data_IF_290168693133
#
_entry.id   IF_290168693133
#
_cell.length_a   1.000
_cell.length_b   1.000
_cell.length_c   1.000
_cell.angle_alpha   90.00
_cell.angle_beta   90.00
_cell.angle_gamma   90.00
#
_symmetry.space_group_name_H-M   'P 1'
#
loop_
_entity.id
_entity.type
_entity.pdbx_description
1 polymer ?
#
# COMPACT_ATOMS: atom_id res chain seq x y z
N UNK A 1 -16.40 -0.77 11.43
CA UNK A 1 -14.86 -0.44 12.01
C UNK A 1 -14.51 -1.02 10.94
N UNK A 2 -13.79 -1.97 10.37
CA UNK A 2 -12.90 -2.86 9.44
C UNK A 2 -13.16 -1.88 8.02
N UNK A 3 -14.64 -1.75 8.01
CA UNK A 3 -15.30 -1.21 6.63
C UNK A 3 -14.72 0.09 6.46
N UNK A 4 -14.99 0.82 7.43
CA UNK A 4 -14.58 2.21 7.34
C UNK A 4 -12.47 2.42 6.90
N UNK A 5 -12.04 1.48 7.65
CA UNK A 5 -10.66 1.03 7.66
C UNK A 5 -10.44 0.94 6.23
N UNK A 6 -10.82 -0.45 5.63
CA UNK A 6 -10.73 -0.25 3.87
C UNK A 6 -10.87 0.60 3.34
N UNK A 7 -12.16 1.08 3.48
CA UNK A 7 -12.50 2.26 2.47
C UNK A 7 -11.26 3.22 2.35
N UNK A 8 -10.75 4.06 3.59
CA UNK A 8 -10.43 4.95 3.52
C UNK A 8 -9.26 4.73 2.86
N UNK A 9 -8.49 3.39 2.95
CA UNK A 9 -7.04 3.01 2.54
C UNK A 9 -7.30 2.93 1.03
N UNK A 10 -8.69 2.16 0.68
CA UNK A 10 -8.69 2.12 -0.78
C UNK A 10 -8.60 3.76 -1.32
N UNK A 11 -9.18 4.68 -0.74
CA UNK A 11 -9.89 6.08 -1.27
C UNK A 11 -8.48 6.65 -1.39
N UNK A 12 -7.23 6.40 -0.05
CA UNK A 12 -6.12 7.05 -0.47
C UNK A 12 -5.21 6.74 -1.70
N UNK A 13 -5.42 4.91 -1.78
CA UNK A 13 -4.84 4.50 -2.92
C UNK A 13 -5.41 5.48 -4.47
N UNK A 14 -6.55 5.01 -4.48
CA UNK A 14 -6.83 5.11 -5.40
C UNK A 14 -6.61 6.49 -6.11
N UNK A 15 -6.68 7.54 -4.87
CA UNK A 15 -6.56 9.13 -5.09
C UNK A 15 -4.91 8.98 -5.68
N UNK A 16 -3.73 7.81 -5.33
CA UNK A 16 -2.29 7.93 -6.14
C UNK A 16 -2.83 7.59 -7.06
N UNK A 17 -3.39 6.78 -7.19
CA UNK A 17 -3.13 6.14 -8.86
C UNK A 17 -3.78 7.20 -9.88
N UNK A 18 -4.62 7.95 -9.31
CA UNK A 18 -5.15 9.01 -10.15
C UNK A 18 -4.52 9.74 -10.74
N UNK A 19 -2.95 9.94 -9.81
CA UNK A 19 -1.97 10.83 -10.22
C UNK A 19 -1.04 10.37 -10.90
N UNK A 20 -0.92 8.77 -11.07
CA UNK A 20 -0.02 8.43 -11.63
C UNK A 20 0.99 7.49 -11.31
N UNK A 21 0.64 7.77 -9.84
CA UNK A 21 1.87 7.16 -8.76
C UNK A 21 1.46 5.23 -8.82
N UNK A 22 2.38 4.65 -8.85
CA UNK A 22 2.54 3.27 -9.34
C UNK A 22 2.52 2.75 -7.44
N UNK A 23 1.49 1.67 -7.29
CA UNK A 23 1.24 1.54 -5.96
C UNK A 23 2.14 -0.30 -6.21
N UNK A 24 2.68 -0.79 -4.99
CA UNK A 24 3.67 -2.10 -4.66
C UNK A 24 3.30 -2.22 -3.97
N UNK A 25 3.42 -4.04 -3.97
CA UNK A 25 3.11 -4.83 -2.75
C UNK A 25 3.85 -5.91 -2.49
N UNK A 26 4.62 -5.88 -1.89
CA UNK A 26 5.94 -6.83 -1.90
C UNK A 26 6.39 -7.07 -2.84
N UNK A 27 6.89 -6.19 -3.68
CA UNK A 27 8.05 -6.25 -5.05
C UNK A 27 6.40 -6.12 -5.93
N UNK A 28 5.39 -6.74 -6.08
CA UNK A 28 4.47 -6.56 -7.74
C UNK A 28 3.67 -5.51 -7.72
N UNK A 29 3.49 -4.95 -8.83
CA UNK A 29 2.63 -3.99 -8.84
C UNK A 29 1.22 -4.17 -9.00
N UNK A 30 0.13 -3.27 -8.04
CA UNK A 30 -1.28 -3.80 -8.45
C UNK A 30 -1.70 -2.82 -7.95
N UNK A 31 -3.21 -3.20 -8.29
CA UNK A 31 -4.33 -2.19 -8.68
C UNK A 31 -4.62 -1.82 -7.27
N UNK A 32 -5.12 -0.29 -6.60
CA UNK A 32 -5.80 0.33 -5.17
C UNK A 32 -6.67 -0.91 -4.70
N UNK A 33 -7.31 -1.29 -5.65
CA UNK A 33 -8.79 -2.27 -5.00
C UNK A 33 -7.70 -3.85 -4.45
N UNK A 34 -7.06 -4.34 -5.43
CA UNK A 34 -6.36 -5.82 -4.87
C UNK A 34 -5.67 -5.32 -3.67
N UNK A 35 -4.54 -4.61 -3.61
CA UNK A 35 -3.67 -3.86 -2.70
C UNK A 35 -4.30 -3.57 -1.36
N UNK A 36 -5.51 -2.55 -0.94
CA UNK A 36 -6.53 -2.47 0.07
C UNK A 36 -6.34 -3.41 0.10
N UNK A 37 -7.38 -4.32 -0.33
CA UNK A 37 -7.78 -5.78 0.36
C UNK A 37 -7.19 -6.46 0.75
N UNK A 38 -5.34 -6.96 0.51
CA UNK A 38 -4.55 -7.17 1.01
C UNK A 38 -4.27 -7.03 2.50
N UNK A 39 -3.92 -5.66 2.48
CA UNK A 39 -3.76 -4.96 3.52
C UNK A 39 -4.49 -5.18 4.78
N UNK A 40 -5.85 -5.07 4.31
CA UNK A 40 -6.78 -5.14 5.14
C UNK A 40 -6.86 -6.65 5.68
N UNK A 41 -7.08 -7.48 5.19
CA UNK A 41 -6.98 -9.04 5.02
C UNK A 41 -6.07 -9.46 6.17
N UNK A 42 -4.60 -8.97 6.42
CA UNK A 42 -3.48 -8.95 7.79
C UNK A 42 -3.31 -8.11 8.67
N UNK A 43 -4.26 -8.29 9.73
CA UNK A 43 -4.28 -6.91 10.00
C UNK A 43 -3.35 -7.13 10.92
N UNK A 44 -2.73 -8.78 12.00
CA UNK A 44 -1.67 -8.91 12.61
C UNK A 44 -0.44 -8.39 11.69
N UNK A 45 0.11 -7.91 10.68
CA UNK A 45 1.10 -7.91 9.81
C UNK A 45 1.36 -6.44 10.19
N UNK A 46 2.22 -6.15 10.11
CA UNK A 46 2.89 -4.34 10.31
C UNK A 46 3.52 -4.39 8.89
N UNK A 47 3.17 -3.13 7.98
CA UNK A 47 3.45 -3.29 6.84
C UNK A 47 4.25 -1.82 6.67
N UNK A 48 5.42 -1.48 6.20
CA UNK A 48 6.12 -0.60 5.96
C UNK A 48 5.68 -0.04 4.54
N UNK A 49 5.65 1.45 4.73
CA UNK A 49 5.97 2.20 3.47
C UNK A 49 6.80 2.96 2.71
N UNK A 50 7.14 2.74 1.20
CA UNK A 50 8.36 3.18 1.49
C UNK A 50 7.88 3.86 -0.23
N UNK A 51 8.46 5.39 -0.08
CA UNK A 51 8.40 6.52 -1.23
C UNK A 51 8.81 6.39 -1.46
N UNK A 52 9.01 6.29 -3.05
CA UNK A 52 10.17 6.49 -4.37
C UNK A 52 9.88 7.70 -5.15
N UNK A 53 10.72 8.64 -4.77
CA UNK A 53 10.57 9.92 -5.51
C UNK A 53 11.74 10.21 -6.47
N UNK A 54 11.36 10.91 -7.83
CA UNK A 54 12.18 10.81 -8.78
C UNK A 54 11.83 12.43 -8.78
N UNK A 55 13.16 13.01 -8.78
CA UNK A 55 13.34 14.49 -8.94
C UNK A 55 12.46 15.51 -8.39
N UNK A 56 12.38 14.87 -7.10
CA UNK A 56 11.37 15.58 -6.11
C UNK A 56 9.69 15.25 -6.36
N UNK A 57 9.77 14.56 -7.22
CA UNK A 57 8.40 13.76 -7.78
C UNK A 57 7.86 12.67 -6.95
N UNK A 58 6.57 12.22 -6.29
CA UNK A 58 6.48 10.65 -6.04
C UNK A 58 5.67 9.99 -7.11
N UNK A 59 6.91 9.07 -7.23
CA UNK A 59 6.51 7.80 -8.17
C UNK A 59 5.76 6.79 -8.14
N UNK A 60 6.40 5.88 -6.94
CA UNK A 60 5.94 5.01 -6.62
C UNK A 60 5.61 4.72 -4.98
N UNK A 61 4.91 4.04 -4.82
CA UNK A 61 4.49 3.66 -2.86
C UNK A 61 4.90 2.23 -3.17
N UNK A 62 5.74 1.40 -2.10
CA UNK A 62 5.93 0.39 -1.88
C UNK A 62 5.21 0.26 -0.60
N UNK A 63 4.67 -1.11 -0.63
CA UNK A 63 4.00 -1.76 1.00
C UNK A 63 4.80 -3.39 0.79
N UNK A 64 5.58 -2.60 1.83
CA UNK A 64 6.31 -4.33 2.47
C UNK A 64 5.98 -4.96 3.75
N UNK A 65 5.84 -6.29 3.74
CA UNK A 65 5.62 -7.17 5.09
C UNK A 65 6.47 -7.05 6.02
N UNK A 66 6.61 -6.21 7.42
CA UNK A 66 7.80 -6.78 8.26
C UNK A 66 7.14 -8.03 9.11
N UNK A 67 8.47 -8.87 8.96
CA UNK A 67 7.90 -10.11 9.40
C UNK A 67 8.84 -10.01 10.47
N UNK A 68 7.91 -10.86 11.79
CA UNK A 68 9.07 -10.75 13.25
C UNK A 68 9.05 -12.07 13.54
N UNK A 69 9.39 -13.23 12.23
CA UNK A 69 9.83 -14.57 12.93
C UNK A 69 11.45 -14.42 12.51
N UNK A 70 12.24 -14.68 13.22
CA UNK A 70 13.80 -14.83 13.16
C UNK A 70 14.19 -13.59 14.27
N UNK A 71 13.26 -13.17 14.99
CA UNK A 71 13.36 -12.68 16.27
C UNK A 71 13.82 -13.23 17.43
#
# INVERSE_FOLDING_TARGET
>A
MEHEHKQALYMELMSLEDRGITIWLEGYPGSSESIADRLCAHEESTNMRDYIFEEGVLKEIHFDKVRKEGL
#
